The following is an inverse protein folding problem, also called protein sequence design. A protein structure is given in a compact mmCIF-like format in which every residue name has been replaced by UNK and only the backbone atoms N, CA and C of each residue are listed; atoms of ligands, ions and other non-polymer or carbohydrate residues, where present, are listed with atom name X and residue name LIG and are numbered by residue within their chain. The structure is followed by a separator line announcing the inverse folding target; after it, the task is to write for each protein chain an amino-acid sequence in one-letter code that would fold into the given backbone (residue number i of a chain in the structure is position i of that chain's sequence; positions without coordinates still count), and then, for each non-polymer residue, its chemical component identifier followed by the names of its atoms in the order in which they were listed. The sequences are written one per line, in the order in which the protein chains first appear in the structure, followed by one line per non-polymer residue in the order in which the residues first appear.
data_IF_728082800905
#
_entry.id   IF_728082800905
#
_cell.length_a   1.000
_cell.length_b   1.000
_cell.length_c   1.000
_cell.angle_alpha   90.00
_cell.angle_beta   90.00
_cell.angle_gamma   90.00
#
_symmetry.space_group_name_H-M   'P 1'
#
loop_
_entity.id
_entity.type
_entity.pdbx_description
1 polymer ?
#
# COMPACT_ATOMS: atom_id res chain seq x y z
N UNK A 1 7.94 1.95 -16.67
CA UNK A 1 7.17 2.21 -15.15
C UNK A 1 7.50 0.75 -14.32
N UNK A 2 7.73 1.11 -12.86
CA UNK A 2 8.31 0.33 -12.02
C UNK A 2 6.79 -0.03 -11.17
N UNK A 3 6.77 -0.56 -9.89
CA UNK A 3 5.74 -1.44 -9.30
C UNK A 3 5.12 0.08 -8.56
N UNK A 4 6.12 1.19 -8.02
CA UNK A 4 6.42 2.26 -7.33
C UNK A 4 5.53 3.23 -8.10
N UNK A 5 5.64 3.45 -9.19
CA UNK A 5 5.41 4.73 -10.69
C UNK A 5 3.73 4.30 -10.45
N UNK A 6 3.71 2.87 -10.92
CA UNK A 6 1.90 2.26 -10.67
C UNK A 6 1.44 2.71 -9.83
N UNK A 7 2.24 2.39 -8.63
CA UNK A 7 0.99 2.28 -7.27
C UNK A 7 0.86 4.02 -7.02
N UNK A 8 1.57 4.98 -7.16
CA UNK A 8 1.71 6.20 -7.29
C UNK A 8 0.45 6.41 -8.63
N UNK A 9 0.56 6.10 -9.44
CA UNK A 9 -0.27 6.60 -10.58
C UNK A 9 -1.26 6.18 -10.27
N UNK A 10 -1.94 5.17 -9.40
CA UNK A 10 -3.09 4.56 -8.94
C UNK A 10 -3.42 5.72 -8.04
N UNK A 11 -3.05 6.09 -6.76
CA UNK A 11 -2.72 6.71 -5.52
C UNK A 11 -3.60 8.13 -6.56
N UNK A 12 -2.97 8.42 -7.39
CA UNK A 12 -3.33 9.81 -7.99
C UNK A 12 -4.65 10.00 -8.03
N UNK A 13 -5.04 8.59 -8.60
CA UNK A 13 -6.76 8.72 -9.81
C UNK A 13 -7.38 8.61 -8.50
N UNK A 14 -7.40 8.19 -7.33
CA UNK A 14 -8.13 7.79 -5.82
C UNK A 14 -8.60 9.40 -5.54
N UNK A 15 -9.77 9.51 -5.30
CA UNK A 15 -10.86 10.66 -3.97
C UNK A 15 -9.72 10.84 -3.46
N UNK A 16 -9.03 11.95 -3.51
CA UNK A 16 -8.29 12.85 -2.31
C UNK A 16 -9.47 13.13 -1.34
N UNK A 17 -8.71 12.52 0.12
CA UNK A 17 -9.47 13.47 0.93
C UNK A 17 -8.29 14.74 1.39
N UNK A 18 -9.22 15.69 0.91
CA UNK A 18 -8.57 16.82 1.64
C UNK A 18 -7.02 17.59 1.85
N UNK A 19 -7.08 18.04 0.41
CA UNK A 19 -6.10 18.94 0.51
C UNK A 19 -6.71 20.15 1.16
N UNK A 20 -5.89 21.03 2.16
CA UNK A 20 -6.55 21.93 3.22
C UNK A 20 -7.36 21.94 4.35
N UNK A 21 -8.01 21.04 4.44
CA UNK A 21 -8.70 20.70 6.11
C UNK A 21 -7.95 20.45 7.30
N UNK A 22 -7.14 21.41 7.58
CA UNK A 22 -6.62 21.05 8.98
C UNK A 22 -6.20 22.01 9.08
N UNK A 23 -4.97 22.32 10.44
CA UNK A 23 -4.56 22.96 10.99
C UNK A 23 -3.13 23.85 10.13
N UNK A 24 -2.65 22.60 9.90
CA UNK A 24 -1.35 22.86 8.56
C UNK A 24 -1.83 21.81 7.40
N UNK A 25 -2.45 23.03 6.42
CA UNK A 25 -3.04 22.39 5.26
C UNK A 25 -1.56 22.24 4.19
N UNK A 26 -1.47 20.67 3.65
CA UNK A 26 -0.70 19.86 2.49
C UNK A 26 -0.85 20.80 1.58
N UNK A 27 0.30 21.23 0.82
CA UNK A 27 0.52 21.80 -0.39
C UNK A 27 0.19 20.29 -1.60
N UNK A 28 -0.35 20.88 -2.68
CA UNK A 28 -0.39 19.53 -3.56
C UNK A 28 0.75 19.22 -3.91
N UNK A 29 2.18 19.68 -4.00
CA UNK A 29 3.27 19.15 -4.16
C UNK A 29 3.70 18.65 -2.98
N UNK A 30 4.11 18.82 -1.96
CA UNK A 30 4.19 17.98 -0.82
C UNK A 30 2.87 16.69 -0.82
N UNK A 31 2.23 16.49 -0.90
CA UNK A 31 0.85 15.72 -0.91
C UNK A 31 1.11 14.71 -2.37
N UNK A 32 1.65 15.16 -3.46
CA UNK A 32 2.54 14.37 -4.44
C UNK A 32 3.74 13.91 -3.73
N UNK A 33 4.49 14.25 -3.48
CA UNK A 33 5.94 13.93 -2.62
C UNK A 33 5.41 12.59 -1.85
N UNK A 34 4.33 13.03 -0.85
CA UNK A 34 4.23 11.87 0.25
C UNK A 34 3.75 10.63 -0.24
N UNK A 35 2.56 10.59 -1.10
CA UNK A 35 2.22 9.40 -2.19
C UNK A 35 2.97 8.81 -3.13
N UNK A 36 4.45 9.60 -3.21
CA UNK A 36 5.17 8.84 -3.74
C UNK A 36 6.61 8.13 -2.80
N UNK A 37 6.25 8.59 -1.61
CA UNK A 37 7.10 7.62 -0.08
C UNK A 37 5.94 6.96 0.09
N UNK A 38 4.86 7.02 -0.23
CA UNK A 38 3.95 5.58 0.10
C UNK A 38 4.27 4.19 -0.99
N UNK A 39 4.20 4.72 -2.12
CA UNK A 39 4.15 3.85 -3.03
C UNK A 39 5.53 3.19 -2.80
N UNK A 40 6.68 3.78 -2.90
CA UNK A 40 7.96 3.34 -2.93
C UNK A 40 8.38 2.05 -2.13
N UNK A 41 7.46 3.08 -0.54
CA UNK A 41 7.51 2.15 0.82
C UNK A 41 7.12 0.95 0.80
N UNK A 42 5.84 1.01 -0.12
CA UNK A 42 5.26 -0.64 -0.39
C UNK A 42 5.48 -1.36 -1.40
N UNK A 43 5.75 -1.03 -2.55
CA UNK A 43 6.66 -1.57 -3.12
C UNK A 43 8.22 -2.43 -3.28
N UNK A 44 8.98 -1.82 -2.28
CA UNK A 44 10.36 -1.93 -1.30
C UNK A 44 10.06 -3.32 -0.66
N UNK A 45 9.06 -3.19 0.07
CA UNK A 45 9.21 -3.58 1.39
C UNK A 45 7.99 -5.26 0.67
N UNK A 46 7.55 -4.67 -0.16
CA UNK A 46 6.40 -6.04 -1.02
C UNK A 46 7.60 -6.90 -1.72
N UNK A 47 8.97 -5.99 -2.11
CA UNK A 47 9.74 -7.26 -3.39
C UNK A 47 10.85 -7.35 -1.91
N UNK A 48 10.97 -7.60 -1.00
CA UNK A 48 11.60 -7.97 0.09
C UNK A 48 10.65 -8.92 1.14
N UNK A 49 9.59 -8.91 0.87
CA UNK A 49 8.71 -9.83 1.91
C UNK A 49 8.65 -11.26 1.42
N UNK A 50 9.12 -12.08 2.22
CA UNK A 50 9.30 -13.95 2.59
C UNK A 50 8.50 -14.32 2.84
N UNK A 51 7.60 -13.73 3.64
CA UNK A 51 6.30 -14.25 4.21
C UNK A 51 5.00 -14.54 3.67
N UNK A 52 4.88 -13.79 2.85
CA UNK A 52 3.74 -13.82 1.71
C UNK A 52 3.46 -14.90 0.82
N UNK A 53 2.57 -15.32 0.89
CA UNK A 53 1.97 -16.68 0.18
C UNK A 53 2.01 -16.43 -1.40
N UNK A 54 1.78 -15.57 -1.86
CA UNK A 54 1.36 -14.78 -3.53
C UNK A 54 2.81 -14.12 -3.91
N UNK A 55 2.96 -13.54 -4.92
CA UNK A 55 3.72 -12.74 -5.76
C UNK A 55 3.79 -11.39 -4.82
N UNK A 56 4.52 -10.78 -4.98
CA UNK A 56 5.49 -9.31 -4.20
C UNK A 56 3.86 -8.39 -4.74
N UNK A 57 3.87 -8.32 -6.19
CA UNK A 57 2.81 -7.73 -6.71
C UNK A 57 1.56 -7.98 -5.73
N UNK A 58 0.53 -9.20 -5.76
CA UNK A 58 -0.09 -8.89 -4.93
C UNK A 58 -0.52 -8.57 -3.33
N UNK A 59 0.56 -8.64 -2.80
CA UNK A 59 1.09 -8.18 -1.64
C UNK A 59 1.08 -6.44 -1.12
N UNK A 60 1.44 -5.81 -2.54
CA UNK A 60 1.96 -4.61 -2.31
C UNK A 60 0.33 -3.83 -2.81
N UNK A 61 -0.58 -4.39 -3.61
CA UNK A 61 -2.22 -4.18 -3.80
C UNK A 61 -2.80 -4.02 -2.47
N UNK A 62 -2.07 -5.40 -1.80
CA UNK A 62 -3.18 -5.40 -0.33
C UNK A 62 -2.77 -4.63 0.22
N UNK A 63 -1.33 -4.30 0.55
CA UNK A 63 -1.25 -3.17 1.71
C UNK A 63 -1.73 -1.98 1.13
N UNK A 64 -1.81 -1.61 -0.24
CA UNK A 64 -2.15 -0.02 -0.78
C UNK A 64 -3.52 0.23 -0.37
N UNK A 65 -4.38 -1.27 -0.79
CA UNK A 65 -5.62 -1.09 -0.31
C UNK A 65 -6.27 -1.22 1.00
N UNK A 66 -5.40 -2.01 1.88
CA UNK A 66 -5.61 -1.68 3.38
C UNK A 66 -5.21 -0.28 3.35
N UNK A 67 -4.34 0.70 3.21
CA UNK A 67 -4.12 1.72 3.80
C UNK A 67 -4.75 2.77 3.49
N UNK A 68 -5.28 2.52 2.47
CA UNK A 68 -6.40 3.65 1.58
C UNK A 68 -7.57 3.62 2.61
N UNK A 69 -7.95 1.91 2.77
CA UNK A 69 -9.53 2.12 3.29
C UNK A 69 -9.00 2.08 4.97
N UNK A 70 -8.11 2.32 5.51
CA UNK A 70 -8.04 2.55 6.70
C UNK A 70 -7.83 4.08 6.93
N UNK A 71 -7.15 4.93 6.74
CA UNK A 71 -6.64 6.01 6.58
C UNK A 71 -6.92 6.82 5.46
N UNK A 72 -7.19 6.74 4.32
CA UNK A 72 -7.29 7.41 3.08
C UNK A 72 -5.52 8.08 2.77
N UNK A 73 -4.73 7.47 3.10
CA UNK A 73 -3.94 8.16 3.21
C UNK A 73 -3.82 9.98 3.42
N UNK A 74 -4.40 9.82 4.84
CA UNK A 74 -4.42 11.53 5.36
C UNK A 74 -3.19 11.52 5.87
N UNK A 75 -2.40 13.07 6.05
CA UNK A 75 -1.16 12.94 6.18
C UNK A 75 -1.31 13.26 8.13
N UNK A 76 -2.38 13.42 8.50
CA UNK A 76 -2.51 13.39 10.25
C UNK A 76 -2.10 11.89 10.66
N UNK A 77 -2.70 11.14 9.84
CA UNK A 77 -2.86 9.75 10.00
C UNK A 77 -1.20 8.67 10.21
N UNK A 78 -0.65 9.07 8.93
CA UNK A 78 0.61 8.88 8.16
C UNK A 78 2.12 9.62 9.13
N UNK A 79 1.66 10.83 9.59
CA UNK A 79 2.96 11.81 10.74
C UNK A 79 2.36 10.89 12.14
N UNK A 80 0.96 10.91 12.26
CA UNK A 80 0.82 10.23 13.78
C UNK A 80 0.33 11.50 14.99
N UNK A 81 0.56 12.48 14.05
CA UNK A 81 -0.35 13.70 14.46
C UNK A 81 -1.90 13.29 14.96
N UNK A 82 -2.59 12.73 14.57
CA UNK A 82 -4.07 12.53 14.78
C UNK A 82 -4.50 12.01 16.07
N UNK A 83 -4.72 12.73 16.77
CA UNK A 83 -5.35 12.77 18.37
C UNK A 83 -7.06 12.52 17.63
N UNK A 84 -7.29 11.15 18.14
CA UNK A 84 -8.63 10.25 17.41
C UNK A 84 -9.75 11.22 18.17
N UNK A 85 -10.46 11.35 17.32
CA UNK A 85 -12.51 12.50 17.57
C UNK A 85 -12.86 11.44 17.98
N UNK A 86 -12.76 10.54 18.18
CA UNK A 86 -14.10 9.25 18.49
C UNK A 86 -13.38 8.80 19.90
N UNK A 87 -12.89 9.18 20.97
CA UNK A 87 -13.24 8.42 22.30
C UNK A 87 -12.64 7.18 22.00
N UNK A 88 -12.96 6.12 21.43
CA UNK A 88 -12.54 4.63 21.69
C UNK A 88 -11.16 4.20 21.15
N UNK A 89 -10.23 4.73 20.24
CA UNK A 89 -8.91 4.53 20.09
C UNK A 89 -8.11 5.39 20.71
N UNK A 90 -8.06 6.53 20.83
CA UNK A 90 -7.56 7.65 21.46
C UNK A 90 -5.92 7.09 21.18
N UNK A 91 -5.33 7.02 20.09
CA UNK A 91 -4.03 7.10 19.52
C UNK A 91 -3.63 5.32 19.92
N UNK A 92 -4.25 4.57 19.89
CA UNK A 92 -4.02 3.64 20.21
C UNK A 92 -3.77 2.47 18.69
N UNK A 93 -4.06 3.28 17.53
CA UNK A 93 -3.55 2.81 16.35
C UNK A 93 -2.25 3.67 15.67
N UNK A 94 -1.73 3.41 14.97
CA UNK A 94 -0.38 4.25 14.15
C UNK A 94 -0.73 4.30 12.73
N UNK A 95 -0.13 4.00 12.18
CA UNK A 95 0.89 4.61 10.69
C UNK A 95 -0.64 4.51 9.62
N UNK A 96 -0.07 4.41 8.21
CA UNK A 96 -1.40 4.30 7.46
C UNK A 96 -2.42 3.07 7.50
N UNK A 97 -1.69 1.74 7.75
CA UNK A 97 -2.43 0.56 8.40
C UNK A 97 -3.09 0.64 9.45
N UNK A 98 -3.17 1.60 10.37
CA UNK A 98 -3.94 1.78 11.63
C UNK A 98 -3.56 0.33 12.60
N UNK A 99 -2.39 0.47 12.78
CA UNK A 99 -2.18 -0.45 13.76
C UNK A 99 -1.68 -0.76 14.96
N UNK A 100 -2.75 -1.48 15.68
CA UNK A 100 -2.27 -1.32 17.14
C UNK A 100 -1.61 -2.34 18.00
N UNK A 101 -1.09 -1.94 19.12
CA UNK A 101 -0.38 -2.67 19.84
C UNK A 101 -0.60 -3.80 20.26
N UNK A 102 -0.43 -5.02 19.60
CA UNK A 102 -0.67 -6.55 19.87
C UNK A 102 0.59 -7.64 19.97
N UNK A 103 0.39 -8.69 19.76
CA UNK A 103 1.18 -9.50 20.17
C UNK A 103 2.14 -9.89 18.74
N UNK A 104 1.52 -9.18 17.77
CA UNK A 104 1.67 -8.85 16.67
C UNK A 104 2.78 -7.90 16.21
N UNK A 105 2.23 -6.76 16.59
CA UNK A 105 3.14 -5.30 16.39
C UNK A 105 3.64 -5.07 18.41
N UNK A 106 4.46 -5.65 18.96
CA UNK A 106 5.48 -5.45 19.90
C UNK A 106 5.71 -3.75 19.99
N UNK A 107 5.43 -4.03 21.43
CA UNK A 107 5.22 -2.23 21.81
C UNK A 107 6.80 -1.75 20.95
N UNK A 108 7.68 -1.66 21.15
CA UNK A 108 9.09 -1.53 20.31
C UNK A 108 8.86 -1.00 18.98
N UNK A 109 8.35 -1.92 18.08
CA UNK A 109 8.09 -1.85 16.65
C UNK A 109 7.04 -0.89 17.04
N UNK A 110 5.86 -0.72 17.47
CA UNK A 110 4.76 0.21 17.75
C UNK A 110 5.63 1.35 17.73
N UNK A 111 5.49 2.08 18.67
CA UNK A 111 6.49 3.50 19.11
C UNK A 111 7.05 3.86 17.59
N UNK A 112 7.70 3.05 16.88
CA UNK A 112 8.55 4.08 15.91
C UNK A 112 7.59 3.60 14.21
N UNK A 113 6.14 3.90 14.42
CA UNK A 113 5.55 3.38 13.04
C UNK A 113 5.53 4.62 12.51
N UNK A 114 5.38 5.66 13.43
CA UNK A 114 4.99 7.33 13.36
C UNK A 114 5.87 8.07 12.06
N UNK A 115 5.33 8.51 10.95
CA UNK A 115 6.39 9.65 10.48
C UNK A 115 6.07 9.41 8.97
N UNK A 116 6.92 10.40 7.97
CA UNK A 116 5.97 10.39 6.69
C UNK A 116 7.35 10.28 5.75
N UNK A 117 8.19 9.83 6.77
CA UNK A 117 9.92 9.76 5.68
C UNK A 117 9.98 8.80 5.20
N UNK A 118 10.42 8.26 4.06
CA UNK A 118 10.61 6.77 3.60
C UNK A 118 11.05 5.44 4.63
N UNK A 119 11.61 6.06 5.72
CA UNK A 119 12.20 4.82 6.65
C UNK A 119 11.02 4.25 7.10
N UNK A 120 10.24 5.45 7.67
CA UNK A 120 8.86 5.32 8.74
C UNK A 120 7.93 5.07 7.98
N UNK A 121 7.77 4.83 6.99
CA UNK A 121 6.54 4.71 5.72
C UNK A 121 7.47 3.09 5.63
N UNK A 122 8.20 2.86 5.19
CA UNK A 122 8.84 1.48 5.14
C UNK A 122 8.56 0.66 6.82
N UNK A 123 9.02 0.99 7.61
CA UNK A 123 8.30 0.03 8.81
C UNK A 123 6.88 0.18 8.95
N UNK A 124 6.31 1.10 8.55
CA UNK A 124 4.80 0.62 8.68
C UNK A 124 4.61 -0.23 7.76
N UNK A 125 5.06 -0.02 6.61
CA UNK A 125 4.42 -1.04 5.41
C UNK A 125 5.03 -2.54 5.87
N UNK A 126 5.99 -2.79 5.84
CA UNK A 126 6.76 -4.07 6.83
C UNK A 126 5.62 -4.70 7.91
N UNK A 127 5.36 -3.79 8.90
CA UNK A 127 4.30 -4.50 9.91
C UNK A 127 3.06 -4.20 9.78
N UNK A 128 2.60 -3.61 8.78
CA UNK A 128 1.27 -4.50 7.81
C UNK A 128 1.27 -5.37 7.54
N UNK A 129 2.39 -5.44 6.19
CA UNK A 129 2.58 -6.66 5.73
C UNK A 129 2.21 -8.35 6.32
N UNK A 130 3.16 -8.40 7.75
CA UNK A 130 3.67 -8.96 8.49
C UNK A 130 2.14 -9.36 9.06
N UNK A 131 1.12 -8.13 9.58
CA UNK A 131 0.13 -8.41 9.90
C UNK A 131 -0.82 -9.45 8.65
N UNK A 132 -1.12 -8.74 7.48
CA UNK A 132 -1.98 -9.11 6.38
C UNK A 132 -1.05 -10.53 6.18
N UNK A 133 -0.37 -11.10 6.25
CA UNK A 133 0.40 -12.64 5.63
C UNK A 133 -0.06 -13.69 6.83
N UNK A 134 -0.15 -12.97 8.17
CA UNK A 134 -0.35 -13.60 9.16
C UNK A 134 -1.70 -14.13 9.41
N UNK A 135 -2.62 -13.25 9.13
CA UNK A 135 -4.09 -13.10 9.17
C UNK A 135 -4.11 -13.93 7.60
N UNK A 136 -3.59 -13.91 6.60
CA UNK A 136 -3.44 -14.92 5.57
C UNK A 136 -3.33 -16.33 5.46
N UNK A 137 -2.79 -16.57 6.43
CA UNK A 137 -2.23 -17.98 7.13
C UNK A 137 -3.22 -18.49 8.32
N UNK A 138 -3.44 -17.31 9.38
CA UNK A 138 -4.93 -17.78 9.97
C UNK A 138 -6.19 -18.38 9.34
N UNK A 139 -6.34 -17.40 8.23
CA UNK A 139 -7.78 -18.11 7.49
C UNK A 139 -7.50 -18.91 6.61
N UNK A 140 -6.75 -19.28 6.59
CA UNK A 140 -6.43 -20.89 5.84
C UNK A 140 -6.59 -20.51 4.20
N UNK A 141 -6.09 -18.94 3.53
CA UNK A 141 -5.68 -18.37 2.27
C UNK A 141 -4.43 -19.81 2.04
N UNK A 142 -5.19 -20.23 0.33
CA UNK A 142 -4.33 -21.33 -0.05
C UNK A 142 -3.89 -20.42 -1.45
N UNK A 143 -3.28 -21.07 -2.17
CA UNK A 143 -2.18 -20.87 -3.21
C UNK A 143 -2.57 -20.38 -4.41
N UNK A 144 -3.84 -19.52 -4.84
CA UNK A 144 -4.41 -18.63 -5.63
C UNK A 144 -5.15 -17.28 -4.67
N UNK A 145 -4.67 -16.15 -4.93
CA UNK A 145 -5.54 -15.15 -4.56
C UNK A 145 -6.77 -15.07 -5.00
N UNK A 146 -7.94 -15.09 -4.53
CA UNK A 146 -9.49 -14.80 -5.10
C UNK A 146 -10.03 -13.97 -3.80
N UNK A 147 -10.81 -13.10 -4.67
CA UNK A 147 -11.95 -12.07 -3.49
C UNK A 147 -11.88 -12.68 -1.96
N UNK A 148 -12.61 -13.95 -2.38
CA UNK A 148 -13.24 -14.83 -0.94
C UNK A 148 -12.08 -14.88 0.09
N UNK A 149 -10.71 -15.43 -0.49
CA UNK A 149 -9.52 -15.30 0.55
C UNK A 149 -9.16 -13.98 1.50
N UNK A 150 -9.42 -13.42 0.33
CA UNK A 150 -8.77 -11.62 0.37
C UNK A 150 -9.56 -11.11 1.51
N UNK A 151 -10.93 -11.61 1.18
CA UNK A 151 -12.12 -10.91 2.03
C UNK A 151 -11.88 -11.52 3.54
N UNK A 152 -11.50 -12.56 3.82
CA UNK A 152 -11.79 -13.28 4.60
C UNK A 152 -10.41 -12.58 5.79
N UNK A 153 -8.99 -12.49 4.73
CA UNK A 153 -7.97 -11.58 5.33
C UNK A 153 -8.07 -10.88 6.37
N UNK A 154 -9.26 -9.61 5.02
CA UNK A 154 -8.90 -8.41 5.67
C UNK A 154 -10.14 -8.32 6.93
N UNK A 155 -11.66 -9.32 6.85
CA UNK A 155 -11.75 -9.17 8.22
C UNK A 155 -10.93 -9.66 9.15
N UNK A 156 -10.44 -10.53 9.16
CA UNK A 156 -9.19 -10.67 10.41
C UNK A 156 -8.55 -9.27 10.47
N UNK A 157 -7.94 -9.26 9.78
CA UNK A 157 -7.15 -7.72 9.98
C UNK A 157 -7.83 -6.56 10.83
N UNK A 158 -9.03 -6.65 10.64
CA UNK A 158 -10.28 -6.07 11.07
C UNK A 158 -10.96 -5.99 12.59
N UNK A 159 -10.82 -6.93 12.65
CA UNK A 159 -11.60 -7.47 13.79
C UNK A 159 -10.82 -8.56 14.96
N UNK A 160 -9.46 -8.40 14.44
CA UNK A 160 -8.53 -8.88 14.92
C UNK A 160 -8.20 -10.96 14.95
N UNK A 161 -9.67 -11.44 15.10
CA UNK A 161 -10.29 -12.80 15.40
C UNK A 161 -10.93 -13.85 14.14
N UNK A 162 -11.77 -13.11 13.57
CA UNK A 162 -12.62 -13.29 12.70
C UNK A 162 -12.38 -13.47 11.53
N UNK A 163 -12.09 -14.78 10.68
CA UNK A 163 -12.14 -14.57 9.32
C UNK A 163 -13.39 -14.63 8.87
N UNK A 164 -14.81 -14.06 9.37
CA UNK A 164 -15.94 -14.40 8.36
C UNK A 164 -15.63 -12.51 7.74
N UNK A 165 -16.30 -12.75 6.45
CA UNK A 165 -16.01 -11.64 5.58
C UNK A 165 -17.53 -11.10 6.04
N UNK A 166 -16.91 -9.49 5.96
CA UNK A 166 -18.02 -8.33 6.28
C UNK A 166 -17.92 -7.82 5.40
N UNK A 167 -19.11 -6.48 5.05
CA UNK A 167 -19.31 -5.93 3.78
C UNK A 167 -17.91 -4.90 3.51
N UNK A 168 -17.56 -4.83 4.74
CA UNK A 168 -16.40 -3.59 4.82
C UNK A 168 -15.18 -4.61 3.94
N UNK A 169 -14.71 -5.98 4.37
CA UNK A 169 -13.97 -6.37 4.17
C UNK A 169 -14.08 -6.93 2.44
N UNK A 170 -15.11 -7.46 2.21
CA UNK A 170 -15.84 -7.80 0.55
C UNK A 170 -15.35 -6.09 0.00
N UNK A 171 -15.94 -5.10 0.69
CA UNK A 171 -15.98 -4.21 -0.41
C UNK A 171 -13.74 -3.79 -0.81
N UNK A 172 -13.18 -3.76 0.37
CA UNK A 172 -11.53 -3.87 0.29
C UNK A 172 -11.15 -5.01 -0.70
N UNK A 173 -11.44 -6.45 -0.58
CA UNK A 173 -11.36 -7.63 -1.44
C UNK A 173 -11.54 -7.00 -3.04
N UNK A 174 -12.31 -6.41 -3.47
CA UNK A 174 -13.01 -5.82 -4.88
C UNK A 174 -11.85 -4.85 -5.00
N UNK A 175 -11.63 -3.78 -4.53
CA UNK A 175 -10.71 -2.81 -4.41
C UNK A 175 -9.46 -3.44 -5.16
N UNK A 176 -9.24 -4.23 -3.96
CA UNK A 176 -7.54 -5.23 -4.21
C UNK A 176 -7.43 -5.34 -6.08
N UNK A 177 -9.12 -6.36 -6.18
CA UNK A 177 -9.06 -6.25 -7.73
C UNK A 177 -9.13 -5.74 -8.51
N UNK A 178 -9.70 -4.26 -8.52
CA UNK A 178 -9.45 -3.46 -8.95
C UNK A 178 -8.19 -2.63 -9.52
N UNK A 179 -7.43 -2.82 -8.11
CA UNK A 179 -6.13 -1.99 -8.39
C UNK A 179 -5.01 -3.26 -9.01
N UNK A 180 -5.01 -4.73 -8.66
CA UNK A 180 -4.66 -5.65 -9.61
C UNK A 180 -5.15 -5.10 -11.14
N UNK A 181 -6.02 -5.25 -11.31
CA UNK A 181 -6.19 -4.95 -12.70
C UNK A 181 -5.69 -3.76 -13.67
N UNK A 182 -5.51 -2.62 -12.90
CA UNK A 182 -4.74 -1.47 -13.02
C UNK A 182 -3.40 -1.93 -13.22
N UNK A 183 -2.97 -2.60 -12.23
CA UNK A 183 -0.98 -3.06 -12.26
C UNK A 183 -1.15 -3.56 -13.83
N UNK A 184 -1.51 -5.06 -13.89
CA UNK A 184 -1.64 -5.83 -14.84
C UNK A 184 -1.46 -4.71 -16.37
N UNK A 185 -2.81 -4.31 -16.58
CA UNK A 185 -2.73 -3.39 -17.95
C UNK A 185 -1.96 -2.58 -17.66
N UNK A 186 -1.62 -1.46 -16.90
CA UNK A 186 -0.27 -0.44 -16.89
C UNK A 186 0.83 -1.19 -17.50
N UNK A 187 1.16 -2.58 -16.44
CA UNK A 187 2.40 -3.53 -17.36
C UNK A 187 2.31 -3.74 -18.80
N UNK A 188 1.47 -4.26 -19.32
CA UNK A 188 1.14 -4.65 -20.06
C UNK A 188 1.60 -3.44 -21.32
N UNK A 189 0.45 -2.02 -21.36
CA UNK A 189 0.77 -0.87 -21.73
C UNK A 189 2.38 -0.41 -21.88
N UNK A 190 2.85 -0.48 -20.77
CA UNK A 190 4.44 -0.45 -20.84
C UNK A 190 5.71 -1.36 -21.63
N UNK A 191 5.20 -2.43 -21.59
CA UNK A 191 5.35 -3.83 -22.76
C UNK A 191 5.40 -3.55 -24.02
N UNK A 192 4.50 -2.97 -24.13
CA UNK A 192 3.96 -2.94 -25.45
C UNK A 192 4.94 -1.04 -25.86
N UNK A 193 4.51 -0.43 -25.43
CA UNK A 193 5.34 1.02 -25.51
C UNK A 193 7.46 0.42 -26.01
N UNK A 194 7.95 -0.51 -25.04
CA UNK A 194 9.24 -0.65 -25.37
C UNK A 194 9.33 -1.31 -26.44
N UNK A 195 8.18 -2.22 -26.81
CA UNK A 195 8.58 -3.16 -28.02
C UNK A 195 8.51 -2.21 -29.31
N UNK A 196 7.36 -1.07 -28.70
CA UNK A 196 7.49 -0.21 -30.07
C UNK A 196 8.04 0.76 -30.17
N UNK A 197 9.49 0.75 -29.41
CA UNK A 197 10.44 1.73 -29.34
C UNK A 197 11.08 1.32 -30.84
N UNK A 198 11.99 2.40 -32.01
CA UNK A 198 12.53 1.67 -32.81
C UNK A 198 14.22 1.66 -32.02
N UNK A 199 14.50 0.68 -32.55
CA UNK A 199 16.22 0.58 -32.70
C UNK A 199 16.65 1.39 -32.57
N UNK A 200 17.64 2.40 -32.09
CA UNK A 200 18.22 3.56 -32.30
C UNK A 200 19.48 2.91 -33.19
N UNK A 201 19.43 2.71 -34.57
CA UNK A 201 20.21 2.66 -35.63
C UNK A 201 21.98 3.29 -35.07
N UNK A 202 23.09 2.85 -34.53
CA UNK A 202 24.07 3.00 -34.62
C UNK A 202 24.65 4.25 -35.82
N UNK A 203 24.60 5.56 -35.80
CA UNK A 203 25.18 6.18 -36.41
C UNK A 203 26.68 6.03 -36.58
N UNK A 204 27.00 4.86 -37.47
CA UNK A 204 28.55 4.85 -37.84
C UNK A 204 28.65 5.99 -38.52
N UNK A 205 29.75 6.64 -37.53
CA UNK A 205 30.15 7.75 -37.59
C UNK A 205 31.04 7.56 -39.07
N UNK A 206 31.25 8.40 -40.36
CA UNK A 206 32.45 8.26 -41.56
C UNK A 206 33.57 8.45 -40.70
N UNK A 207 34.59 8.01 -41.48
CA UNK A 207 35.47 8.05 -41.15
C UNK A 207 36.27 9.43 -41.78
N UNK A 208 37.03 10.23 -40.86
CA UNK A 208 37.97 11.49 -41.85
C UNK A 208 38.51 11.10 -42.55
N UNK A 209 38.58 12.00 -44.04
CA UNK A 209 39.08 11.94 -45.15
C UNK A 209 40.56 12.71 -44.64
#
# INVERSE_FOLDING_TARGET
MNLAEILLAIALSLPTPWYGQGKAPETELAYRERLQTIATAIALEAEANEDWQWDSTSLAAATFVTWYSESRFALEVHSGSRKSRFGEDAGKARCLGQLHKTGWVPKSVWKDLAGTDLEATRRCARATMKVLAMQGRRCKMKDKPNLWALARMEAAYQHGMSCAPTKASTTRARRWATVMGRIEQMTKEREAALDAEPALVPTTAAPPN
#
